data_IF_739305617816
#
_entry.id   IF_739305617816
#
_cell.length_a   1.000
_cell.length_b   1.000
_cell.length_c   1.000
_cell.angle_alpha   90.00
_cell.angle_beta   90.00
_cell.angle_gamma   90.00
#
_symmetry.space_group_name_H-M   'P 1'
#
loop_
_entity.id
_entity.type
_entity.pdbx_description
1 polymer ?
#
# COMPACT_ATOMS: atom_id res chain seq x y z
N UNK A 1 -6.69 -1.46 12.75
CA UNK A 1 -5.72 -0.05 12.46
C UNK A 1 -4.75 0.30 13.13
N UNK A 2 -3.71 0.65 13.15
CA UNK A 2 -2.11 1.00 14.07
C UNK A 2 -2.83 2.61 14.10
N UNK A 3 -2.02 3.10 15.14
CA UNK A 3 -2.41 4.78 15.05
C UNK A 3 -1.74 5.82 14.03
N UNK A 4 -0.46 4.38 13.07
CA UNK A 4 0.19 5.28 12.06
C UNK A 4 -0.93 5.54 10.85
N UNK A 5 -1.72 3.93 10.89
CA UNK A 5 -2.65 4.00 9.72
C UNK A 5 -3.85 4.73 9.54
N UNK A 6 -4.17 5.69 11.04
CA UNK A 6 -5.52 6.36 11.40
C UNK A 6 -4.79 7.65 11.33
N UNK A 7 -3.57 8.33 11.28
CA UNK A 7 -3.11 9.33 11.06
C UNK A 7 -3.13 9.48 9.55
N UNK A 8 -2.26 8.19 8.87
CA UNK A 8 -2.67 8.65 7.28
C UNK A 8 -3.67 8.69 6.57
N UNK A 9 -4.85 7.91 6.85
CA UNK A 9 -6.32 7.53 6.90
C UNK A 9 -7.31 9.06 6.90
N UNK A 10 -6.45 9.96 7.67
CA UNK A 10 -7.68 11.19 7.80
C UNK A 10 -7.08 12.25 6.46
N UNK A 11 -5.80 12.08 5.97
CA UNK A 11 -5.96 12.49 4.82
C UNK A 11 -6.23 12.17 3.33
N UNK A 12 -6.38 10.63 3.62
CA UNK A 12 -6.35 9.63 2.29
C UNK A 12 -7.96 9.93 1.73
N UNK A 13 -9.00 9.62 3.09
CA UNK A 13 -10.16 9.24 3.08
C UNK A 13 -10.88 10.07 2.34
N UNK A 14 -12.38 9.53 1.58
CA UNK A 14 -13.02 10.57 1.36
C UNK A 14 -12.53 10.97 0.00
N UNK A 15 -11.70 10.73 -1.00
CA UNK A 15 -10.90 11.07 -2.24
C UNK A 15 -10.58 12.57 -2.42
N UNK A 16 -9.93 13.39 -0.88
CA UNK A 16 -9.51 14.22 -0.62
C UNK A 16 -8.19 14.72 -1.12
N UNK A 17 -7.12 13.36 -1.31
CA UNK A 17 -6.08 13.51 -1.91
C UNK A 17 -5.94 13.08 -3.75
N UNK A 18 -6.36 14.77 -4.05
CA UNK A 18 -6.70 15.02 -5.74
C UNK A 18 -7.34 14.27 -6.39
N UNK A 19 -8.65 14.07 -5.58
CA UNK A 19 -9.85 13.13 -5.74
C UNK A 19 -9.50 11.73 -5.94
N UNK A 20 -7.97 10.99 -5.64
CA UNK A 20 -8.06 9.98 -5.99
C UNK A 20 -8.87 8.83 -4.52
N UNK A 21 -9.41 7.57 -5.19
CA UNK A 21 -10.17 6.62 -4.15
C UNK A 21 -9.04 5.62 -3.67
N UNK A 22 -8.60 6.31 -1.97
CA UNK A 22 -7.91 4.69 -1.21
C UNK A 22 -9.01 4.32 -0.98
N UNK A 23 -8.46 3.10 -0.68
CA UNK A 23 -9.13 1.83 0.11
C UNK A 23 -7.63 1.50 1.36
N UNK A 24 -8.32 0.96 2.78
CA UNK A 24 -7.56 0.53 3.68
C UNK A 24 -7.87 -0.93 4.16
N UNK A 25 -6.61 -1.43 4.39
CA UNK A 25 -6.66 -3.12 5.29
C UNK A 25 -7.27 -3.96 3.55
N UNK A 26 -6.30 -3.71 2.60
CA UNK A 26 -7.38 -4.40 1.41
C UNK A 26 -6.62 -5.30 0.96
N UNK A 27 -7.08 -6.42 0.66
CA UNK A 27 -6.71 -7.97 0.23
C UNK A 27 -6.71 -7.28 -1.37
N UNK A 28 -5.43 -7.96 -1.68
CA UNK A 28 -4.68 -8.13 -3.23
C UNK A 28 -4.11 -10.05 -3.25
N UNK A 29 -5.08 -10.31 -4.11
CA UNK A 29 -5.14 -11.17 -4.15
C UNK A 29 -4.03 -11.84 -5.26
N UNK A 30 -3.43 -12.83 -5.90
CA UNK A 30 -2.58 -13.52 -6.58
C UNK A 30 -2.54 -14.82 -6.46
N UNK A 31 -2.25 -15.43 -7.86
CA UNK A 31 -2.28 -17.02 -8.10
C UNK A 31 -0.76 -17.27 -8.62
N UNK A 32 -0.36 -18.22 -7.96
CA UNK A 32 1.59 -18.66 -8.26
C UNK A 32 1.03 -19.52 -8.96
N UNK A 33 -0.20 -20.38 -9.30
CA UNK A 33 -0.76 -21.55 -10.39
C UNK A 33 -1.76 -21.52 -10.62
N UNK A 34 -2.31 -22.87 -11.14
CA UNK A 34 -3.74 -22.78 -11.85
C UNK A 34 -4.66 -23.11 -9.88
N UNK A 35 -4.09 -24.01 -9.34
CA UNK A 35 -4.56 -24.06 -7.86
C UNK A 35 -4.34 -23.44 -6.76
N UNK A 36 -3.43 -22.47 -6.37
CA UNK A 36 -2.95 -21.97 -5.56
C UNK A 36 -3.26 -20.17 -5.66
N UNK A 37 -4.60 -20.04 -4.67
CA UNK A 37 -4.71 -18.47 -4.67
C UNK A 37 -5.05 -18.21 -3.56
N UNK A 38 -3.81 -17.22 -3.42
CA UNK A 38 -3.46 -16.36 -2.34
C UNK A 38 -3.81 -14.52 -2.06
N UNK A 39 -3.47 -14.30 -1.15
CA UNK A 39 -3.73 -12.63 -0.95
C UNK A 39 -2.60 -12.79 0.16
N UNK A 40 -2.31 -10.81 -0.29
CA UNK A 40 -1.57 -9.93 1.14
C UNK A 40 -2.66 -8.89 1.27
N UNK A 41 -2.55 -8.32 2.69
CA UNK A 41 -3.69 -7.20 3.03
C UNK A 41 -2.71 -6.01 2.86
N UNK A 42 -2.65 -4.94 1.89
CA UNK A 42 -2.23 -3.81 1.33
C UNK A 42 -2.87 -2.79 3.13
N UNK A 43 -1.84 -2.20 3.71
CA UNK A 43 -2.58 -0.87 4.58
C UNK A 43 -3.66 0.34 3.97
N UNK A 44 -2.70 0.53 2.50
CA UNK A 44 -3.41 0.96 1.84
C UNK A 44 -3.46 0.90 0.17
N UNK A 45 -4.55 1.13 -0.64
CA UNK A 45 -4.56 0.60 -1.79
C UNK A 45 -5.36 1.83 -2.68
N UNK A 46 -4.91 2.24 -3.87
CA UNK A 46 -5.37 3.06 -4.54
C UNK A 46 -5.44 2.24 -6.47
N UNK A 47 -6.60 1.85 -6.65
CA UNK A 47 -6.66 0.95 -7.39
C UNK A 47 -6.18 1.83 -9.18
N UNK A 48 -6.93 2.91 -9.15
CA UNK A 48 -6.53 4.14 -10.46
C UNK A 48 -5.46 4.34 -10.56
N UNK A 49 -4.84 4.47 -9.63
CA UNK A 49 -3.01 4.47 -9.65
C UNK A 49 -2.44 3.29 -9.57
N UNK A 50 -2.97 2.25 -9.27
CA UNK A 50 -2.24 1.06 -9.43
C UNK A 50 -1.26 0.62 -7.77
N UNK A 51 -1.54 1.70 -7.09
CA UNK A 51 -0.55 2.03 -5.92
C UNK A 51 -0.59 1.64 -4.67
N UNK A 52 0.12 0.86 -4.32
CA UNK A 52 0.24 -0.05 -2.89
C UNK A 52 0.74 0.76 -1.75
N UNK A 53 0.41 1.68 -1.14
CA UNK A 53 1.14 1.96 0.15
C UNK A 53 1.10 1.10 1.62
N UNK A 54 2.36 0.42 2.37
CA UNK A 54 2.72 -0.04 3.23
C UNK A 54 3.32 1.06 4.25
N UNK A 55 2.71 0.72 5.69
CA UNK A 55 3.08 1.20 6.72
C UNK A 55 4.30 0.35 7.69
N UNK A 56 5.30 1.33 8.18
CA UNK A 56 5.83 0.50 9.36
C UNK A 56 5.07 -0.05 10.20
N UNK A 57 4.89 -1.76 10.07
CA UNK A 57 3.93 -2.80 10.74
C UNK A 57 4.79 -3.84 11.09
N UNK A 58 4.62 -4.53 12.16
CA UNK A 58 5.40 -5.81 12.60
C UNK A 58 4.20 -6.71 11.89
N UNK A 59 3.14 -6.52 11.32
CA UNK A 59 2.35 -7.31 10.80
C UNK A 59 3.08 -7.50 9.61
N UNK A 60 3.94 -6.46 8.62
CA UNK A 60 4.34 -6.66 7.17
C UNK A 60 5.81 -8.23 7.33
N UNK A 61 6.13 -8.27 8.48
CA UNK A 61 7.27 -9.64 9.42
C UNK A 61 6.77 -10.83 8.63
N UNK A 62 5.56 -11.05 8.84
CA UNK A 62 4.52 -12.44 9.01
C UNK A 62 4.40 -12.84 7.51
N UNK A 63 3.92 -11.74 6.72
CA UNK A 63 4.08 -11.87 5.56
C UNK A 63 4.97 -12.03 4.59
N UNK A 64 6.38 -10.68 4.89
CA UNK A 64 7.59 -11.03 4.15
C UNK A 64 8.36 -11.99 3.92
N UNK A 65 7.98 -12.93 5.21
CA UNK A 65 8.86 -14.36 5.22
C UNK A 65 8.21 -14.83 4.51
N UNK A 66 6.88 -15.15 4.48
CA UNK A 66 6.45 -16.01 3.58
C UNK A 66 6.23 -16.49 2.08
N UNK A 67 7.01 -15.07 0.97
CA UNK A 67 7.03 -15.02 -0.37
C UNK A 67 8.17 -14.27 -0.82
N UNK A 68 9.56 -14.97 -1.54
CA UNK A 68 10.27 -14.54 -2.17
C UNK A 68 9.53 -13.73 -3.55
N UNK A 69 8.57 -14.40 -3.98
CA UNK A 69 8.05 -13.73 -5.04
C UNK A 69 7.07 -12.41 -4.85
N UNK A 70 7.18 -12.20 -4.10
CA UNK A 70 6.14 -10.91 -3.52
C UNK A 70 6.28 -9.45 -4.66
N UNK A 71 8.11 -9.25 -5.19
CA UNK A 71 8.39 -8.55 -5.51
C UNK A 71 7.99 -8.35 -7.30
N UNK A 72 7.88 -9.73 -7.88
CA UNK A 72 7.31 -10.74 -9.12
C UNK A 72 6.29 -10.63 -9.28
N UNK A 73 5.30 -10.72 -8.19
CA UNK A 73 3.85 -10.73 -8.41
C UNK A 73 3.34 -9.33 -8.17
N UNK A 74 3.85 -8.75 -7.65
CA UNK A 74 3.44 -7.28 -7.65
C UNK A 74 4.34 -6.55 -8.45
N UNK A 75 5.18 -7.23 -9.49
CA UNK A 75 5.26 -6.22 -10.67
C UNK A 75 4.62 -7.20 -11.79
N UNK A 76 4.29 -8.00 -11.71
CA UNK A 76 3.23 -9.05 -12.75
C UNK A 76 2.02 -8.15 -13.07
N UNK A 77 1.15 -7.98 -11.39
CA UNK A 77 0.15 -6.95 -11.57
C UNK A 77 0.32 -5.64 -11.62
N UNK A 78 1.56 -5.32 -12.14
CA UNK A 78 1.63 -3.64 -12.44
C UNK A 78 1.20 -2.58 -11.54
N UNK A 79 1.95 -3.34 -10.44
CA UNK A 79 1.32 -2.29 -8.71
C UNK A 79 2.42 -1.76 -8.74
N UNK A 80 2.67 -0.68 -8.33
CA UNK A 80 3.83 0.15 -7.72
C UNK A 80 3.58 0.15 -5.99
N UNK A 81 4.45 0.07 -5.44
CA UNK A 81 4.45 -0.12 -3.77
C UNK A 81 5.44 1.07 -3.22
N UNK A 82 5.12 1.16 -3.09
CA UNK A 82 5.92 2.87 -1.33
C UNK A 82 5.54 2.57 0.18
N UNK A 83 6.59 2.54 0.59
CA UNK A 83 6.84 2.19 2.10
C UNK A 83 6.77 3.39 2.32
N UNK A 84 6.16 3.88 3.90
CA UNK A 84 6.18 4.76 4.48
C UNK A 84 6.63 4.27 6.11
N UNK A 85 7.79 4.95 6.65
CA UNK A 85 8.55 4.65 7.71
C UNK A 85 7.34 5.25 8.72
N UNK A 86 7.40 4.89 10.12
CA UNK A 86 6.75 5.24 11.59
C UNK A 86 6.90 6.83 11.70
N UNK A 87 8.73 7.31 11.18
CA UNK A 87 8.89 8.20 11.42
C UNK A 87 8.42 9.50 10.63
N UNK A 88 8.55 9.00 9.40
CA UNK A 88 8.37 9.78 8.01
C UNK A 88 6.80 10.56 8.54
N UNK A 89 5.88 9.60 9.24
CA UNK A 89 4.32 10.23 9.54
C UNK A 89 4.44 11.20 10.35
N UNK A 90 5.82 11.34 11.43
CA UNK A 90 5.93 12.52 11.65
C UNK A 90 5.33 14.15 11.14
N UNK A 91 5.99 14.16 9.28
CA UNK A 91 6.20 15.32 8.94
C UNK A 91 4.84 14.35 7.70
N UNK A 92 3.49 15.10 7.91
CA UNK A 92 2.08 14.51 6.83
C UNK A 92 2.40 15.19 5.61
N UNK A 93 3.53 16.53 5.84
CA UNK A 93 3.22 17.01 4.70
C UNK A 93 4.29 16.71 3.49
N UNK A 94 5.49 16.00 4.12
CA UNK A 94 6.84 15.38 3.22
C UNK A 94 5.94 13.80 2.93
N UNK A 95 5.08 13.56 3.33
CA UNK A 95 4.19 11.85 3.19
C UNK A 95 3.69 12.10 2.11
N UNK A 96 2.22 13.50 1.94
CA UNK A 96 1.63 13.36 1.22
C UNK A 96 2.00 13.72 0.00
N UNK A 97 3.49 14.72 -0.09
CA UNK A 97 3.88 14.92 -1.35
C UNK A 97 4.32 13.94 -1.95
N UNK A 98 5.00 12.76 -1.20
CA UNK A 98 5.92 11.25 -1.36
C UNK A 98 4.59 10.35 -2.43
N UNK A 99 3.44 11.00 -1.68
CA UNK A 99 2.15 10.07 -2.37
C UNK A 99 2.04 10.64 -3.57
N UNK A 100 1.71 11.82 -3.26
CA UNK A 100 1.45 12.51 -4.85
C UNK A 100 2.49 12.27 -5.71
N UNK A 101 3.82 12.30 -5.29
CA UNK A 101 4.59 11.76 -6.31
C UNK A 101 4.61 10.49 -7.33
N UNK A 102 3.90 9.18 -5.81
CA UNK A 102 3.71 7.94 -6.49
C UNK A 102 2.46 8.13 -7.43
N UNK A 103 1.71 8.79 -7.30
CA UNK A 103 0.27 8.68 -7.81
C UNK A 103 0.50 9.59 -9.24
N UNK A 104 1.54 9.64 -9.90
CA UNK A 104 1.95 10.42 -11.21
C UNK A 104 2.63 9.85 -12.18
N UNK A 105 3.30 8.89 -11.24
CA UNK A 105 4.39 8.03 -11.84
C UNK A 105 3.87 6.79 -12.77
N UNK A 106 3.98 7.42 -13.81
CA UNK A 106 3.45 6.16 -15.20
C UNK A 106 4.65 6.38 -15.76
#
# INVERSE_FOLDING_TARGET
MTPSEVLLWKNLKGKKLDGYKFLRQHPIFYQRNFTDLRFFVADFYCAEAKLVIELDGKIHDFQKQYDVWREEILKSKNLNVIQIKNDELKDQDSVIKKIKTALKSK
#
